data_IF_087874547010
#
_entry.id   IF_087874547010
#
_cell.length_a   1.000
_cell.length_b   1.000
_cell.length_c   1.000
_cell.angle_alpha   90.00
_cell.angle_beta   90.00
_cell.angle_gamma   90.00
#
_symmetry.space_group_name_H-M   'P 1'
#
loop_
_entity.id
_entity.type
_entity.pdbx_description
1 polymer ?
#
# COMPACT_ATOMS: atom_id res chain seq x y z
N UNK A 1 8.45 -40.28 24.29
CA UNK A 1 7.39 -39.94 25.29
C UNK A 1 5.53 -40.18 24.01
N UNK A 2 5.39 -41.03 23.60
CA UNK A 2 4.01 -41.45 23.17
C UNK A 2 3.29 -40.48 22.46
N UNK A 3 4.11 -40.67 21.17
CA UNK A 3 3.50 -40.73 19.58
C UNK A 3 2.77 -41.39 19.77
N UNK A 4 1.25 -41.56 20.80
CA UNK A 4 0.34 -42.54 20.03
C UNK A 4 -0.40 -41.59 19.07
N UNK A 5 -0.06 -41.86 18.07
CA UNK A 5 -0.76 -42.38 16.98
C UNK A 5 -2.47 -41.10 17.33
N UNK A 6 -2.60 -40.13 16.83
CA UNK A 6 -3.35 -39.22 16.75
C UNK A 6 -4.33 -39.80 15.42
N UNK A 7 -5.45 -40.77 15.67
CA UNK A 7 -6.29 -41.20 14.82
C UNK A 7 -6.49 -40.46 13.52
N UNK A 8 -6.67 -40.64 12.55
CA UNK A 8 -6.83 -39.38 11.30
C UNK A 8 -8.44 -39.20 11.68
N UNK A 9 -8.41 -38.19 12.15
CA UNK A 9 -9.66 -36.82 12.06
C UNK A 9 -10.13 -36.66 10.76
N UNK A 10 -11.58 -36.35 10.58
CA UNK A 10 -11.94 -36.00 9.62
C UNK A 10 -11.97 -34.76 9.33
N UNK A 11 -11.08 -34.55 8.06
CA UNK A 11 -11.30 -33.04 7.37
C UNK A 11 -12.53 -32.32 6.55
N UNK A 12 -13.31 -31.04 7.13
CA UNK A 12 -14.25 -30.58 6.41
C UNK A 12 -13.44 -29.03 5.55
N UNK A 13 -14.09 -29.49 4.90
CA UNK A 13 -13.76 -27.42 3.96
C UNK A 13 -14.11 -26.71 4.88
N UNK A 14 -15.33 -26.08 5.01
CA UNK A 14 -15.80 -25.14 5.99
C UNK A 14 -16.90 -25.75 7.35
N UNK A 15 -16.63 -24.87 8.29
CA UNK A 15 -18.06 -24.90 9.01
C UNK A 15 -19.35 -25.06 8.63
N UNK A 16 -19.53 -23.73 7.24
CA UNK A 16 -20.59 -23.78 6.38
C UNK A 16 -21.02 -25.48 5.96
N UNK A 17 -19.89 -26.11 5.25
CA UNK A 17 -20.51 -27.58 5.25
C UNK A 17 -20.94 -28.58 6.05
N UNK A 18 -20.23 -28.27 7.18
CA UNK A 18 -20.49 -29.34 8.21
C UNK A 18 -21.84 -28.72 8.66
N UNK A 19 -22.49 -27.66 8.92
CA UNK A 19 -23.93 -27.23 9.09
C UNK A 19 -25.45 -27.70 8.31
N UNK A 20 -24.27 -27.60 6.81
CA UNK A 20 -25.44 -28.32 5.39
C UNK A 20 -25.46 -29.95 5.90
N UNK A 21 -24.13 -30.43 6.10
CA UNK A 21 -24.55 -31.82 6.21
C UNK A 21 -25.59 -31.71 7.49
N UNK A 22 -25.49 -31.50 8.31
CA UNK A 22 -26.11 -31.88 9.85
C UNK A 22 -27.68 -31.29 8.55
N UNK A 23 -27.95 -30.10 8.48
CA UNK A 23 -29.39 -29.76 7.82
C UNK A 23 -29.90 -30.76 6.92
N UNK A 24 -29.00 -31.64 6.33
CA UNK A 24 -29.54 -32.34 4.68
C UNK A 24 -29.86 -33.93 5.76
N UNK A 25 -28.98 -34.26 6.77
CA UNK A 25 -29.30 -35.48 7.41
C UNK A 25 -30.39 -35.05 8.53
N UNK A 26 -30.68 -33.62 8.97
CA UNK A 26 -31.89 -33.37 9.42
C UNK A 26 -32.98 -33.80 8.54
N UNK A 27 -33.15 -33.35 7.39
CA UNK A 27 -34.16 -33.28 6.61
C UNK A 27 -34.19 -34.36 5.83
N UNK A 28 -33.61 -35.30 6.07
CA UNK A 28 -33.93 -36.76 5.45
C UNK A 28 -34.25 -37.85 6.49
N UNK A 29 -33.82 -37.57 7.64
CA UNK A 29 -34.18 -38.28 9.02
C UNK A 29 -35.52 -37.84 9.60
N UNK A 30 -36.39 -36.42 9.08
CA UNK A 30 -37.27 -35.94 8.93
C UNK A 30 -38.43 -36.99 8.39
N UNK A 31 -38.15 -37.21 6.95
CA UNK A 31 -38.83 -37.46 5.43
C UNK A 31 -38.88 -39.14 5.99
N UNK A 32 -37.96 -39.31 6.31
CA UNK A 32 -37.76 -41.03 6.62
C UNK A 32 -39.29 -41.15 7.65
N UNK A 33 -39.23 -40.51 8.79
CA UNK A 33 -39.97 -40.28 9.77
C UNK A 33 -41.30 -40.02 9.47
N UNK A 34 -41.67 -39.24 9.06
CA UNK A 34 -43.19 -38.83 8.07
C UNK A 34 -43.34 -39.44 7.67
N UNK A 35 -42.47 -40.51 6.95
CA UNK A 35 -43.53 -41.59 5.49
C UNK A 35 -43.23 -42.38 6.58
N UNK A 36 -42.97 -43.21 7.51
CA UNK A 36 -43.25 -44.41 8.46
C UNK A 36 -44.56 -43.86 8.94
N UNK A 37 -44.76 -42.76 9.90
CA UNK A 37 -45.68 -42.08 10.22
C UNK A 37 -46.86 -41.86 9.39
N UNK A 38 -46.89 -41.64 8.40
CA UNK A 38 -47.98 -42.01 7.25
C UNK A 38 -48.52 -42.86 6.83
N UNK A 39 -47.85 -44.23 7.13
CA UNK A 39 -47.95 -45.72 6.88
C UNK A 39 -48.81 -46.33 8.21
N UNK A 40 -48.47 -45.77 9.44
CA UNK A 40 -48.84 -46.25 10.51
C UNK A 40 -49.72 -45.68 11.18
N UNK A 41 -50.52 -45.61 11.65
CA UNK A 41 -51.69 -45.42 12.69
C UNK A 41 -51.38 -44.61 13.69
N UNK A 42 -50.33 -44.12 13.85
CA UNK A 42 -49.94 -43.57 14.90
C UNK A 42 -50.73 -42.28 15.76
N UNK A 43 -50.36 -42.15 17.17
CA UNK A 43 -51.73 -41.11 17.32
C UNK A 43 -50.67 -39.87 17.49
N UNK A 44 -51.21 -38.54 17.97
CA UNK A 44 -50.50 -37.21 17.47
C UNK A 44 -49.49 -36.88 18.73
N UNK A 45 -49.92 -37.34 19.86
CA UNK A 45 -49.21 -37.42 21.09
C UNK A 45 -48.14 -37.81 20.91
N UNK A 46 -47.74 -38.91 20.02
CA UNK A 46 -46.55 -40.44 20.20
C UNK A 46 -46.08 -39.61 19.16
N UNK A 47 -46.55 -39.14 17.83
CA UNK A 47 -45.70 -38.21 16.51
C UNK A 47 -44.70 -37.61 17.44
N UNK A 48 -45.72 -36.15 18.22
CA UNK A 48 -44.48 -35.45 18.73
C UNK A 48 -43.25 -36.13 19.87
N UNK A 49 -43.46 -36.86 20.52
CA UNK A 49 -42.33 -37.64 21.26
C UNK A 49 -41.39 -38.38 20.35
N UNK A 50 -42.15 -38.57 19.09
CA UNK A 50 -40.66 -39.23 18.42
C UNK A 50 -39.78 -37.99 17.74
N UNK A 51 -40.48 -37.15 17.23
CA UNK A 51 -39.90 -36.03 16.41
C UNK A 51 -39.34 -35.36 17.79
N UNK A 52 -39.36 -35.18 18.99
CA UNK A 52 -38.28 -34.77 19.80
C UNK A 52 -37.31 -35.57 20.49
N UNK A 53 -37.71 -36.95 20.80
CA UNK A 53 -36.28 -38.05 20.45
C UNK A 53 -35.14 -37.66 19.53
N UNK A 54 -36.13 -37.75 17.99
CA UNK A 54 -35.29 -37.36 17.01
C UNK A 54 -34.19 -36.48 16.84
N UNK A 55 -34.72 -35.49 17.20
CA UNK A 55 -34.26 -33.78 17.25
C UNK A 55 -32.60 -34.05 18.79
N UNK A 56 -32.83 -34.76 19.39
CA UNK A 56 -32.31 -34.94 20.79
C UNK A 56 -31.12 -35.83 20.09
N UNK A 57 -31.81 -37.03 19.38
CA UNK A 57 -30.83 -38.00 19.10
C UNK A 57 -29.61 -37.20 17.79
N UNK A 58 -29.98 -36.71 16.88
CA UNK A 58 -29.45 -35.47 15.94
C UNK A 58 -28.34 -34.89 16.68
N UNK A 59 -29.08 -33.94 17.33
CA UNK A 59 -27.84 -33.14 18.33
C UNK A 59 -26.87 -33.95 18.99
N UNK A 60 -27.36 -34.82 19.46
CA UNK A 60 -26.40 -35.88 20.69
C UNK A 60 -25.18 -35.99 19.27
N UNK A 61 -25.89 -36.57 18.35
CA UNK A 61 -24.80 -37.72 17.61
C UNK A 61 -23.81 -36.41 17.05
N UNK A 62 -24.19 -35.51 16.47
CA UNK A 62 -23.07 -34.68 16.33
C UNK A 62 -22.31 -33.88 17.01
N UNK A 63 -23.28 -34.27 18.28
CA UNK A 63 -22.00 -33.32 19.54
C UNK A 63 -21.00 -34.74 19.65
N UNK A 64 -20.98 -35.83 19.37
CA UNK A 64 -20.28 -36.62 19.60
C UNK A 64 -19.34 -36.31 18.72
N UNK A 65 -19.64 -36.24 17.18
CA UNK A 65 -18.75 -36.26 16.49
C UNK A 65 -17.74 -35.06 16.44
N UNK A 66 -17.94 -34.41 16.42
CA UNK A 66 -17.45 -32.84 17.12
C UNK A 66 -15.89 -32.80 17.32
N UNK A 67 -15.21 -33.78 18.48
CA UNK A 67 -14.21 -34.00 18.97
C UNK A 67 -13.08 -34.68 17.48
N UNK A 68 -13.28 -35.18 16.57
CA UNK A 68 -12.83 -36.11 15.86
C UNK A 68 -13.32 -35.57 14.35
N UNK A 69 -13.34 -34.22 14.09
CA UNK A 69 -13.42 -33.15 13.22
C UNK A 69 -12.36 -32.21 13.12
N UNK A 70 -11.86 -31.75 11.83
CA UNK A 70 -10.63 -30.89 11.63
C UNK A 70 -11.84 -30.42 10.44
N UNK A 71 -11.53 -28.31 10.68
CA UNK A 71 -11.90 -27.82 9.73
C UNK A 71 -11.00 -26.71 9.69
N UNK A 72 -10.72 -26.73 8.11
CA UNK A 72 -9.52 -26.22 7.62
C UNK A 72 -8.29 -26.31 8.24
N UNK A 73 -7.80 -26.88 8.83
CA UNK A 73 -6.40 -27.53 9.06
C UNK A 73 -6.36 -27.48 10.55
N UNK A 74 -7.66 -26.62 11.08
CA UNK A 74 -7.36 -26.83 12.83
C UNK A 74 -8.49 -27.95 13.56
N UNK A 75 -8.76 -27.60 14.87
CA UNK A 75 -9.29 -29.13 15.21
C UNK A 75 -10.77 -28.32 15.80
N UNK A 76 -11.68 -28.39 15.82
CA UNK A 76 -13.40 -28.12 16.16
C UNK A 76 -12.97 -27.52 17.82
N UNK A 77 -12.95 -28.05 18.54
CA UNK A 77 -12.69 -27.76 19.52
C UNK A 77 -11.77 -26.23 19.89
N UNK A 78 -11.18 -25.84 19.07
CA UNK A 78 -10.29 -25.07 19.03
C UNK A 78 -11.21 -23.55 18.47
N UNK A 79 -12.19 -23.86 17.71
CA UNK A 79 -13.40 -22.88 17.28
C UNK A 79 -13.68 -22.62 18.44
N UNK A 80 -14.39 -21.47 18.42
CA UNK A 80 -14.85 -20.52 20.28
C UNK A 80 -16.26 -20.91 19.69
N UNK A 81 -16.96 -21.26 20.99
CA UNK A 81 -18.13 -21.70 21.11
C UNK A 81 -19.24 -21.43 20.33
N UNK A 82 -19.28 -20.64 19.33
CA UNK A 82 -20.45 -19.85 18.47
C UNK A 82 -20.03 -20.60 17.02
N UNK A 83 -19.27 -21.03 16.84
CA UNK A 83 -18.95 -21.49 15.29
C UNK A 83 -19.01 -20.06 14.32
N UNK A 84 -18.69 -19.20 14.91
CA UNK A 84 -18.87 -17.76 14.00
C UNK A 84 -17.33 -17.01 14.02
N UNK A 85 -17.06 -17.04 12.82
CA UNK A 85 -15.52 -16.31 12.11
C UNK A 85 -14.29 -16.83 12.84
N UNK A 86 -14.00 -18.10 12.43
CA UNK A 86 -12.57 -18.27 11.77
C UNK A 86 -12.75 -16.25 10.58
N UNK A 87 -12.22 -15.89 11.08
CA UNK A 87 -11.89 -14.98 9.69
C UNK A 87 -11.43 -15.30 8.14
N UNK A 88 -12.42 -14.98 6.95
CA UNK A 88 -11.92 -15.15 6.18
C UNK A 88 -10.99 -14.86 5.46
N UNK A 89 -10.53 -16.00 4.92
CA UNK A 89 -8.41 -15.80 4.73
C UNK A 89 -8.66 -14.82 3.34
N UNK A 90 -8.31 -13.21 3.67
CA UNK A 90 -8.31 -11.96 3.12
C UNK A 90 -7.09 -12.45 1.50
N UNK A 91 -7.39 -12.90 0.28
CA UNK A 91 -6.08 -13.65 -0.24
C UNK A 91 -5.85 -11.92 -0.66
N UNK A 92 -6.38 -11.00 -1.24
CA UNK A 92 -6.30 -9.75 -1.43
C UNK A 92 -5.45 -9.36 -0.90
N UNK A 93 -5.40 -9.13 0.69
CA UNK A 93 -4.30 -8.74 1.50
C UNK A 93 -3.26 -9.48 1.55
N UNK A 94 -3.38 -10.91 1.42
CA UNK A 94 -1.94 -11.58 1.77
C UNK A 94 -1.12 -11.71 0.10
N UNK A 95 -1.75 -11.25 -1.17
CA UNK A 95 -1.61 -10.57 -2.18
C UNK A 95 -0.57 -9.39 -1.97
N UNK A 96 -1.38 -8.52 -1.51
CA UNK A 96 -0.92 -6.96 -0.93
C UNK A 96 0.80 -7.13 -0.36
N UNK A 97 0.55 -8.26 0.79
CA UNK A 97 1.41 -8.15 2.07
C UNK A 97 2.86 -8.64 0.99
N UNK A 98 2.92 -9.75 0.20
CA UNK A 98 3.68 -10.06 -0.42
C UNK A 98 4.29 -9.40 -1.83
N UNK A 99 3.47 -8.39 -2.31
CA UNK A 99 3.76 -7.49 -2.98
C UNK A 99 4.67 -6.21 -2.21
N UNK A 100 4.00 -5.75 -1.11
CA UNK A 100 4.58 -4.84 -0.57
C UNK A 100 6.11 -5.89 0.09
N UNK A 101 6.45 -6.97 0.05
CA UNK A 101 7.59 -6.85 0.55
C UNK A 101 8.47 -7.23 -0.72
N UNK A 102 8.35 -7.25 -1.67
CA UNK A 102 9.24 -6.91 -2.83
C UNK A 102 8.95 -5.88 -3.19
N UNK A 103 8.38 -5.09 -3.35
CA UNK A 103 8.59 -3.45 -3.53
C UNK A 103 9.69 -3.21 -2.25
N UNK A 104 9.39 -3.43 -1.03
CA UNK A 104 10.21 -2.60 0.31
C UNK A 104 11.88 -3.41 0.02
N UNK A 105 11.94 -4.50 -0.79
CA UNK A 105 13.28 -4.96 -0.95
C UNK A 105 14.07 -4.59 -2.22
N UNK A 106 13.24 -4.53 -2.87
CA UNK A 106 13.53 -3.01 -4.56
C UNK A 106 13.84 -1.94 -4.31
N UNK A 107 13.13 -1.63 -2.95
CA UNK A 107 13.63 0.05 -2.30
C UNK A 107 14.83 0.02 -2.09
N UNK A 108 14.99 -1.44 -1.09
CA UNK A 108 16.72 -1.08 -0.34
C UNK A 108 17.63 -1.66 -1.37
N UNK A 109 17.59 -1.95 -2.19
CA UNK A 109 18.46 -2.67 -3.24
C UNK A 109 18.67 -1.06 -4.00
N UNK A 110 17.68 -0.60 -4.38
CA UNK A 110 18.05 0.66 -5.14
C UNK A 110 18.75 1.99 -3.94
N UNK A 111 18.41 1.99 -2.77
CA UNK A 111 18.99 2.85 -2.02
C UNK A 111 20.55 2.29 -1.69
N UNK A 112 20.85 1.32 -1.40
CA UNK A 112 22.00 0.92 -1.45
C UNK A 112 23.30 0.96 -2.89
N UNK A 113 22.23 0.95 -3.81
CA UNK A 113 22.70 0.94 -4.66
C UNK A 113 23.36 2.48 -5.50
N UNK A 114 21.87 3.69 -5.08
CA UNK A 114 22.27 4.82 -5.04
C UNK A 114 23.32 5.59 -4.16
N UNK A 115 23.41 5.11 -2.95
CA UNK A 115 24.40 5.40 -1.94
C UNK A 115 25.83 4.86 -2.32
N UNK A 116 25.95 4.21 -3.32
CA UNK A 116 27.52 3.62 -3.57
C UNK A 116 27.98 4.14 -5.10
N UNK A 117 26.54 4.13 -6.00
CA UNK A 117 27.09 4.81 -7.33
C UNK A 117 27.16 6.31 -7.33
N UNK A 118 25.71 6.96 -6.50
CA UNK A 118 25.67 8.78 -6.61
C UNK A 118 26.75 9.61 -6.65
N UNK A 119 27.57 8.95 -4.97
CA UNK A 119 28.77 9.97 -4.60
C UNK A 119 29.60 9.60 -5.51
N UNK A 120 30.26 8.56 -6.07
CA UNK A 120 31.33 8.51 -6.79
C UNK A 120 30.92 9.60 -8.21
N UNK A 121 29.92 9.58 -9.09
CA UNK A 121 29.34 9.94 -9.78
C UNK A 121 29.68 11.38 -9.78
N UNK A 122 29.55 12.12 -8.17
CA UNK A 122 29.12 13.23 -7.90
C UNK A 122 30.58 13.93 -7.93
N UNK A 123 31.49 13.20 -7.38
CA UNK A 123 32.86 13.04 -7.40
C UNK A 123 33.63 13.24 -8.81
N UNK A 124 33.35 12.25 -9.21
CA UNK A 124 33.89 12.57 -10.60
C UNK A 124 33.91 13.53 -11.71
N UNK A 125 32.19 14.10 -11.43
CA UNK A 125 31.68 15.00 -12.17
C UNK A 125 32.66 16.46 -11.52
N UNK A 126 32.36 16.96 -10.13
CA UNK A 126 32.64 17.58 -9.43
C UNK A 126 34.06 17.83 -9.86
N UNK A 127 35.12 16.94 -9.50
CA UNK A 127 36.63 17.04 -9.59
C UNK A 127 36.95 16.94 -11.50
N UNK A 128 36.05 17.21 -12.31
CA UNK A 128 36.40 17.36 -13.72
C UNK A 128 35.99 19.07 -14.02
N UNK A 129 34.67 19.73 -13.31
CA UNK A 129 34.67 21.19 -13.36
C UNK A 129 35.48 21.89 -12.48
N UNK A 130 36.12 21.23 -11.09
CA UNK A 130 37.65 21.90 -10.66
C UNK A 130 38.91 21.85 -11.46
N UNK A 131 38.62 20.88 -11.92
CA UNK A 131 40.47 20.91 -13.48
C UNK A 131 39.97 21.63 -14.51
N UNK A 132 38.32 22.00 -14.99
CA UNK A 132 38.42 22.86 -16.03
C UNK A 132 38.63 24.36 -15.30
N UNK A 133 38.28 24.56 -14.28
CA UNK A 133 38.26 25.88 -13.42
C UNK A 133 39.53 26.31 -13.44
N UNK A 134 40.46 25.16 -13.34
CA UNK A 134 41.74 25.73 -12.86
C UNK A 134 42.69 25.48 -14.08
N UNK A 135 42.51 25.18 -15.12
CA UNK A 135 43.02 25.32 -16.69
C UNK A 135 42.76 26.82 -17.02
N UNK A 136 41.40 26.95 -16.89
CA UNK A 136 41.01 28.24 -17.11
C UNK A 136 41.37 29.79 -16.37
N UNK A 137 41.46 29.65 -15.37
CA UNK A 137 42.10 30.62 -14.65
C UNK A 137 43.53 30.40 -14.62
N UNK A 138 44.76 29.36 -14.79
CA UNK A 138 46.01 29.18 -15.27
C UNK A 138 46.05 30.03 -16.97
N UNK A 139 44.92 30.17 -17.63
CA UNK A 139 44.99 30.59 -19.46
C UNK A 139 44.56 32.30 -18.78
N UNK A 140 44.12 32.71 -18.01
CA UNK A 140 43.00 34.07 -17.51
C UNK A 140 44.24 35.13 -16.28
N UNK A 141 45.31 33.98 -16.34
CA UNK A 141 46.44 34.23 -15.41
C UNK A 141 47.72 34.08 -15.89
N UNK A 142 48.02 34.66 -16.40
CA UNK A 142 50.26 34.34 -17.04
C UNK A 142 50.44 34.56 -16.15
N UNK A 143 51.18 33.58 -15.69
CA UNK A 143 52.25 33.71 -14.67
C UNK A 143 53.43 33.97 -15.51
N UNK A 144 53.83 35.14 -15.46
CA UNK A 144 55.12 35.59 -15.80
C UNK A 144 55.16 37.44 -16.05
N UNK A 145 55.88 37.80 -15.12
CA UNK A 145 56.89 39.00 -14.44
C UNK A 145 55.52 40.42 -15.04
N UNK A 146 55.84 41.69 -13.96
CA UNK A 146 57.26 42.02 -13.31
C UNK A 146 57.03 42.75 -11.68
N UNK A 147 58.10 42.18 -10.99
CA UNK A 147 58.33 43.08 -9.61
C UNK A 147 57.37 43.97 -9.79
N UNK A 148 56.20 43.44 -8.59
CA UNK A 148 55.63 44.71 -7.54
C UNK A 148 56.30 44.70 -6.41
N UNK A 149 57.58 45.43 -6.15
CA UNK A 149 58.25 46.42 -5.25
C UNK A 149 56.73 46.53 -4.29
N UNK A 150 56.88 46.27 -3.33
CA UNK A 150 56.00 47.07 -1.83
C UNK A 150 56.51 48.76 -2.31
N UNK A 151 55.48 49.36 -2.54
CA UNK A 151 55.14 51.09 -2.53
C UNK A 151 54.16 51.20 -3.70
N UNK A 152 52.83 51.74 -2.92
CA UNK A 152 51.92 52.90 -3.55
C UNK A 152 51.10 52.95 -4.88
N UNK A 153 50.39 53.75 -5.26
CA UNK A 153 49.34 54.07 -6.68
C UNK A 153 47.92 53.60 -6.35
N UNK A 154 47.17 54.17 -5.37
CA UNK A 154 46.22 54.99 -5.57
C UNK A 154 44.79 54.16 -6.08
N UNK A 155 43.80 54.34 -5.25
CA UNK A 155 42.16 54.08 -5.19
C UNK A 155 42.20 55.38 -5.85
N UNK A 156 40.60 54.81 -7.24
CA UNK A 156 39.51 55.96 -7.43
C UNK A 156 39.00 55.31 -8.43
N UNK A 157 39.72 54.18 -9.56
CA UNK A 157 38.71 53.29 -10.48
C UNK A 157 38.31 52.20 -10.15
N UNK A 158 38.94 51.50 -8.99
CA UNK A 158 37.93 50.12 -9.11
C UNK A 158 37.02 50.36 -8.17
N UNK A 159 36.93 51.55 -7.27
CA UNK A 159 35.98 52.29 -6.98
C UNK A 159 34.49 51.84 -7.41
N UNK A 160 34.43 52.63 -8.77
CA UNK A 160 33.49 52.99 -9.26
C UNK A 160 32.53 51.56 -10.51
N UNK A 161 33.78 50.58 -10.60
CA UNK A 161 33.34 49.43 -11.25
C UNK A 161 32.41 48.47 -10.12
N UNK A 162 33.05 48.59 -9.02
CA UNK A 162 32.21 48.03 -7.74
C UNK A 162 30.67 48.22 -7.54
N UNK A 163 30.74 49.92 -7.76
CA UNK A 163 29.30 50.65 -7.82
C UNK A 163 28.50 50.37 -8.80
N UNK A 164 28.95 50.09 -10.51
CA UNK A 164 28.21 50.07 -10.88
C UNK A 164 27.68 48.63 -11.16
N UNK A 165 28.56 47.40 -10.56
CA UNK A 165 28.13 45.75 -10.25
C UNK A 165 26.83 45.93 -9.30
N UNK A 166 27.00 47.08 -8.37
CA UNK A 166 26.42 46.78 -6.77
C UNK A 166 24.63 47.57 -7.84
N UNK A 167 25.13 48.31 -8.39
CA UNK A 167 23.76 48.54 -8.92
C UNK A 167 22.78 48.05 -9.99
N UNK A 168 23.58 47.03 -10.80
CA UNK A 168 23.40 46.56 -11.80
C UNK A 168 22.51 45.56 -11.09
N UNK A 169 22.94 44.69 -9.98
CA UNK A 169 22.72 43.59 -9.17
C UNK A 169 21.35 44.07 -8.40
N UNK A 170 21.13 45.48 -7.71
CA UNK A 170 20.08 45.83 -7.34
C UNK A 170 18.91 46.18 -8.02
N UNK A 171 19.35 46.75 -9.54
CA UNK A 171 18.10 46.75 -10.63
C UNK A 171 17.54 45.41 -10.61
N UNK A 172 18.23 44.60 -10.60
CA UNK A 172 18.03 42.59 -11.22
C UNK A 172 16.90 42.58 -10.01
N UNK A 173 17.44 42.29 -8.69
CA UNK A 173 16.40 42.07 -8.00
C UNK A 173 15.65 42.59 -8.03
N UNK A 174 15.21 44.37 -8.33
CA UNK A 174 14.03 44.49 -8.39
C UNK A 174 13.11 44.09 -9.61
N UNK A 175 14.04 44.39 -9.94
CA UNK A 175 13.00 43.55 -11.39
C UNK A 175 12.86 42.19 -11.41
N UNK A 176 13.04 40.87 -10.40
CA UNK A 176 12.46 40.21 -10.41
C UNK A 176 11.40 40.05 -9.28
N UNK A 177 11.18 40.86 -8.45
CA UNK A 177 10.72 40.88 -7.15
C UNK A 177 9.46 41.65 -7.90
N UNK A 178 9.39 42.85 -9.04
CA UNK A 178 7.82 42.85 -9.37
C UNK A 178 7.67 41.89 -10.46
N UNK A 179 8.38 41.17 -11.10
CA UNK A 179 7.85 40.34 -12.02
C UNK A 179 7.30 39.18 -11.21
N UNK A 180 7.72 38.51 -9.97
CA UNK A 180 7.11 37.62 -8.56
C UNK A 180 5.57 38.37 -8.19
N UNK A 181 5.42 39.70 -8.10
CA UNK A 181 4.52 40.21 -7.75
C UNK A 181 3.45 40.15 -9.05
N UNK A 182 3.44 40.08 -10.33
CA UNK A 182 2.81 39.91 -11.34
C UNK A 182 2.61 38.76 -11.38
N UNK A 183 3.74 37.31 -11.01
CA UNK A 183 2.92 36.29 -11.42
C UNK A 183 1.96 36.08 -9.94
N UNK A 184 2.22 36.78 -8.94
CA UNK A 184 1.15 36.48 -7.70
C UNK A 184 -0.57 36.51 -8.41
N UNK A 185 -0.72 38.27 -9.09
CA UNK A 185 -1.42 38.88 -9.26
C UNK A 185 -1.94 37.70 -10.42
N UNK A 186 -1.55 37.11 -11.35
CA UNK A 186 -1.78 36.39 -12.89
C UNK A 186 -2.34 34.92 -12.14
N UNK A 187 -1.68 34.59 -11.43
CA UNK A 187 -1.59 33.11 -11.10
C UNK A 187 -3.11 32.18 -10.66
N UNK A 188 -4.18 33.81 -9.82
CA UNK A 188 -5.36 33.05 -9.20
C UNK A 188 -6.11 33.40 -10.12
N UNK A 189 -6.14 34.22 -11.22
CA UNK A 189 -6.52 34.48 -12.28
C UNK A 189 -6.54 33.61 -13.59
N UNK A 190 -5.19 32.88 -14.08
CA UNK A 190 -5.19 31.35 -14.56
C UNK A 190 -5.71 30.33 -14.50
N UNK A 191 -5.42 30.36 -12.85
CA UNK A 191 -6.01 29.02 -12.02
C UNK A 191 -8.19 28.96 -12.51
N UNK A 192 -8.06 30.28 -12.19
CA UNK A 192 -9.66 30.48 -12.30
C UNK A 192 -10.20 30.30 -13.68
N UNK A 193 -9.10 30.52 -15.09
CA UNK A 193 -9.72 30.30 -15.95
C UNK A 193 -9.38 28.90 -16.56
N UNK A 194 -8.36 28.24 -15.68
CA UNK A 194 -8.32 26.64 -16.11
C UNK A 194 -9.53 26.04 -15.54
N UNK A 195 -10.00 26.50 -14.39
CA UNK A 195 -10.97 25.71 -14.18
C UNK A 195 -12.26 25.91 -14.71
N UNK A 196 -12.63 26.89 -15.22
CA UNK A 196 -13.43 27.18 -16.17
C UNK A 196 -13.78 26.39 -17.25
N UNK A 197 -12.25 26.43 -17.93
CA UNK A 197 -12.26 25.72 -19.25
C UNK A 197 -11.84 23.93 -19.16
N UNK A 198 -11.84 23.34 -17.75
CA UNK A 198 -12.29 21.99 -17.59
C UNK A 198 -13.02 21.63 -17.40
N UNK A 199 -14.67 22.67 -16.85
CA UNK A 199 -16.07 22.73 -16.24
C UNK A 199 -16.19 23.07 -18.00
N UNK A 200 -16.26 23.64 -18.41
CA UNK A 200 -16.79 23.43 -20.48
C UNK A 200 -16.24 22.59 -21.21
N UNK A 201 -14.81 21.73 -20.67
CA UNK A 201 -14.51 20.95 -21.62
C UNK A 201 -15.46 19.31 -20.80
N UNK A 202 -15.80 19.12 -19.69
CA UNK A 202 -16.80 18.33 -19.31
C UNK A 202 -18.32 18.14 -19.76
N UNK A 203 -18.73 19.58 -19.59
CA UNK A 203 -19.97 19.95 -20.22
C UNK A 203 -19.78 19.35 -21.87
N UNK A 204 -18.91 20.05 -22.70
CA UNK A 204 -18.98 19.63 -24.15
C UNK A 204 -18.92 18.02 -24.53
N UNK A 205 -17.98 17.57 -23.23
CA UNK A 205 -17.95 15.92 -23.47
C UNK A 205 -18.90 14.99 -23.15
N UNK A 206 -20.06 15.97 -21.92
CA UNK A 206 -21.26 15.02 -21.91
C UNK A 206 -22.44 15.55 -22.93
N UNK A 207 -22.08 16.52 -23.87
CA UNK A 207 -22.97 16.95 -24.96
C UNK A 207 -22.82 16.57 -26.22
N UNK A 208 -21.93 15.70 -26.13
CA UNK A 208 -21.47 14.72 -27.47
C UNK A 208 -22.77 13.41 -27.99
N UNK A 209 -23.43 12.89 -28.48
CA UNK A 209 -24.41 11.65 -28.42
C UNK A 209 -23.32 10.44 -28.68
#
# INVERSE_FOLDING_TARGET
>A
MDSREELPRVSVGSVQDWQKMKNNYKEAAMDQVQQYISTSNISSQEKDLILAHLDQFIQRTFNLAEPNLRVNGNNFESLDESGREMEPFDEALDRRIWSLADTRLQWHKRIAETRRTVPMEIESTVSTLLEQHRELDAILLPVGSEDVSEEDVTTEEDGKKIFDCQHRVEQSLQNTSALTNELDQVISQQQERGDRVTVIAREVKSLKP
#
